data_IF_095981905479
#
_entry.id   IF_095981905479
#
_cell.length_a   1.000
_cell.length_b   1.000
_cell.length_c   1.000
_cell.angle_alpha   90.00
_cell.angle_beta   90.00
_cell.angle_gamma   90.00
#
_symmetry.space_group_name_H-M   'P 1'
#
loop_
_entity.id
_entity.type
_entity.pdbx_description
1 polymer ?
#
# COMPACT_ATOMS: atom_id res chain seq x y z
N UNK A 1 -3.63 -22.06 29.79
CA UNK A 1 -4.24 -20.68 29.39
C UNK A 1 -3.51 -20.59 27.57
N UNK A 2 -4.50 -20.09 27.10
CA UNK A 2 -4.27 -19.84 25.60
C UNK A 2 -3.63 -18.36 25.76
N UNK A 3 -2.53 -17.93 24.51
CA UNK A 3 -2.48 -16.93 24.68
C UNK A 3 -2.54 -16.16 23.47
N UNK A 4 -3.46 -14.74 23.35
CA UNK A 4 -3.75 -14.33 22.01
C UNK A 4 -2.96 -12.89 22.12
N UNK A 5 -3.13 -12.50 20.69
CA UNK A 5 -2.47 -11.23 20.40
C UNK A 5 -3.10 -10.92 18.79
N UNK A 6 -3.45 -9.48 18.25
CA UNK A 6 -3.51 -9.36 17.13
C UNK A 6 -3.01 -9.82 16.06
N UNK A 7 -1.56 -9.90 16.33
CA UNK A 7 -0.51 -10.89 15.37
C UNK A 7 -1.22 -12.01 14.93
N UNK A 8 -1.74 -12.70 16.27
CA UNK A 8 -2.05 -13.81 16.07
C UNK A 8 -3.25 -14.34 15.20
N UNK A 9 -4.37 -13.52 15.52
CA UNK A 9 -5.54 -13.19 14.78
C UNK A 9 -5.45 -12.74 13.50
N UNK A 10 -4.61 -12.08 12.98
CA UNK A 10 -4.29 -11.59 11.66
C UNK A 10 -3.39 -12.92 10.91
N UNK A 11 -2.76 -13.57 11.48
CA UNK A 11 -1.65 -14.59 11.24
C UNK A 11 -3.00 -15.79 10.78
N UNK A 12 -4.41 -15.97 10.99
CA UNK A 12 -4.48 -16.99 10.87
C UNK A 12 -5.54 -16.69 9.85
N UNK A 13 -5.10 -15.39 8.64
CA UNK A 13 -5.61 -15.10 7.32
C UNK A 13 -4.80 -15.61 6.34
N UNK A 14 -3.42 -16.04 6.91
CA UNK A 14 -1.94 -16.07 6.30
C UNK A 14 -1.97 -17.52 5.84
N UNK A 15 -0.51 -18.13 5.89
CA UNK A 15 -0.16 -19.66 5.32
C UNK A 15 -0.93 -19.94 6.43
N UNK A 16 -1.04 -21.20 6.32
CA UNK A 16 -1.54 -22.23 7.25
C UNK A 16 0.06 -22.93 7.98
N UNK A 17 1.40 -22.94 7.22
CA UNK A 17 2.41 -23.70 7.92
C UNK A 17 3.04 -22.65 8.58
N UNK A 18 2.90 -21.07 8.20
CA UNK A 18 3.67 -20.63 8.64
C UNK A 18 2.76 -20.10 10.23
N UNK A 19 1.63 -20.42 10.09
CA UNK A 19 0.75 -19.68 11.12
C UNK A 19 1.17 -21.21 12.67
N UNK A 20 1.15 -22.48 12.09
CA UNK A 20 1.48 -23.25 12.89
C UNK A 20 2.99 -23.58 13.77
N UNK A 21 3.97 -23.30 13.01
CA UNK A 21 5.57 -22.95 13.10
C UNK A 21 5.53 -22.19 14.01
N UNK A 22 4.67 -20.81 13.64
CA UNK A 22 4.88 -19.77 15.18
C UNK A 22 4.15 -19.98 16.49
N UNK A 23 2.94 -20.26 16.19
CA UNK A 23 1.87 -20.11 17.17
C UNK A 23 1.63 -21.55 18.33
N UNK A 24 1.96 -22.71 17.42
CA UNK A 24 0.97 -24.13 17.57
C UNK A 24 2.88 -24.91 18.02
N UNK A 25 3.90 -24.77 17.32
CA UNK A 25 5.04 -25.11 17.50
C UNK A 25 6.39 -24.05 18.46
N UNK A 26 5.96 -22.94 17.98
CA UNK A 26 7.13 -22.13 18.89
C UNK A 26 7.77 -22.04 18.63
N UNK A 27 7.83 -22.24 17.39
CA UNK A 27 9.52 -21.57 16.22
C UNK A 27 9.56 -20.61 15.98
N UNK A 28 11.19 -19.93 16.16
CA UNK A 28 12.13 -18.74 16.00
C UNK A 28 11.43 -19.04 14.24
N UNK A 29 11.34 -17.84 13.78
CA UNK A 29 11.79 -17.25 12.34
C UNK A 29 12.90 -17.69 11.78
N UNK A 30 13.36 -18.48 10.80
CA UNK A 30 14.20 -19.28 10.04
C UNK A 30 14.87 -18.21 9.27
N UNK A 31 14.05 -17.26 8.37
CA UNK A 31 14.34 -16.27 7.56
C UNK A 31 14.47 -15.12 7.62
N UNK A 32 15.06 -14.20 8.06
CA UNK A 32 15.30 -12.62 7.94
C UNK A 32 15.12 -12.18 6.80
N UNK A 33 13.30 -11.30 6.61
CA UNK A 33 12.89 -10.93 5.73
C UNK A 33 13.14 -9.00 5.67
N UNK A 34 14.47 -8.92 5.33
CA UNK A 34 15.05 -7.23 5.17
C UNK A 34 13.89 -6.23 5.25
N UNK A 35 12.85 -6.13 4.80
CA UNK A 35 11.85 -5.42 4.89
C UNK A 35 11.44 -5.02 5.87
N UNK A 36 11.09 -6.38 7.17
CA UNK A 36 10.93 -6.26 8.39
C UNK A 36 12.10 -5.98 9.09
N UNK A 37 13.15 -5.99 9.26
CA UNK A 37 14.48 -5.61 9.72
C UNK A 37 14.34 -4.04 9.60
N UNK A 38 14.15 -3.19 8.08
CA UNK A 38 14.00 -2.24 7.83
C UNK A 38 12.81 -1.18 8.60
N UNK A 39 11.36 -1.77 9.01
CA UNK A 39 10.50 -1.88 9.48
C UNK A 39 10.16 -1.81 11.05
N UNK A 40 11.48 -2.48 11.58
CA UNK A 40 11.32 -2.42 12.67
C UNK A 40 12.74 -1.06 13.16
N UNK A 41 13.65 -0.97 12.63
CA UNK A 41 14.70 0.38 12.79
C UNK A 41 13.70 1.78 12.50
N UNK A 42 13.28 1.69 11.55
CA UNK A 42 12.32 2.64 11.40
C UNK A 42 11.10 2.89 12.25
N UNK A 43 10.55 2.14 12.67
CA UNK A 43 9.51 1.89 14.15
C UNK A 43 10.00 2.96 15.33
N UNK A 44 11.56 2.02 15.71
CA UNK A 44 12.43 2.44 16.95
C UNK A 44 13.16 3.68 16.73
N UNK A 45 13.10 4.23 15.52
CA UNK A 45 13.76 5.39 15.46
C UNK A 45 12.33 6.47 15.66
N UNK A 46 11.21 6.50 14.98
CA UNK A 46 10.54 7.37 15.15
C UNK A 46 9.89 7.15 16.75
N UNK A 47 9.62 6.15 17.37
CA UNK A 47 9.33 6.00 18.75
C UNK A 47 10.23 6.99 19.57
N UNK A 48 11.87 6.37 19.48
CA UNK A 48 12.27 7.90 20.33
C UNK A 48 12.05 9.27 19.66
N UNK A 49 11.80 9.94 18.56
CA UNK A 49 11.80 11.04 18.59
C UNK A 49 10.40 11.20 19.24
N UNK A 50 9.33 10.69 19.46
CA UNK A 50 7.91 10.73 20.20
C UNK A 50 8.66 11.03 22.02
N UNK A 51 9.72 9.91 22.37
CA UNK A 51 10.02 9.88 23.63
C UNK A 51 10.90 11.18 24.43
N UNK A 52 11.56 11.74 22.88
CA UNK A 52 12.39 12.93 23.46
C UNK A 52 10.98 13.80 23.15
N UNK A 53 9.89 13.61 22.62
CA UNK A 53 9.14 15.21 22.12
C UNK A 53 9.77 15.78 21.02
N UNK A 54 11.01 15.50 20.04
CA UNK A 54 11.11 15.89 19.19
C UNK A 54 10.20 16.38 17.61
N UNK A 55 8.65 15.49 18.33
CA UNK A 55 7.69 15.27 16.64
C UNK A 55 7.41 16.76 16.60
N UNK A 56 7.22 17.43 15.84
CA UNK A 56 6.63 18.87 15.65
C UNK A 56 5.49 18.23 13.99
N UNK A 57 4.34 18.43 14.63
CA UNK A 57 3.18 17.66 14.00
C UNK A 57 1.63 18.67 14.85
N UNK A 58 1.32 19.37 14.24
CA UNK A 58 0.19 20.01 14.89
C UNK A 58 -1.22 19.08 15.50
N UNK A 59 -1.18 18.12 14.79
CA UNK A 59 -2.10 16.62 15.10
C UNK A 59 -1.33 16.69 16.71
N UNK A 60 0.07 16.38 16.92
CA UNK A 60 0.48 15.16 17.75
C UNK A 60 0.80 16.47 18.88
N UNK A 61 1.25 17.51 18.57
CA UNK A 61 1.93 18.69 19.57
C UNK A 61 1.15 18.50 20.83
N UNK A 62 -0.18 18.91 20.52
CA UNK A 62 -1.14 19.00 22.07
C UNK A 62 -0.75 18.24 23.25
N UNK A 63 -0.68 16.85 22.81
CA UNK A 63 -0.82 15.66 23.24
C UNK A 63 0.95 15.17 23.70
N UNK A 64 2.35 15.81 23.41
CA UNK A 64 3.33 15.86 23.89
C UNK A 64 3.49 16.30 25.30
N UNK A 65 2.81 17.55 25.64
CA UNK A 65 2.81 17.88 26.88
C UNK A 65 2.54 16.36 28.25
N UNK A 66 2.39 15.84 27.79
CA UNK A 66 1.27 14.72 28.92
C UNK A 66 2.38 13.18 28.63
N UNK A 67 2.15 12.70 29.42
CA UNK A 67 2.81 11.45 29.42
C UNK A 67 3.01 10.58 27.72
N UNK A 68 4.29 10.11 27.90
CA UNK A 68 4.42 9.61 26.28
C UNK A 68 4.65 8.22 26.76
N UNK A 69 4.20 7.18 26.14
CA UNK A 69 5.39 5.87 26.33
C UNK A 69 5.12 5.19 24.65
N UNK A 70 5.97 4.09 24.34
CA UNK A 70 5.93 3.37 22.93
C UNK A 70 6.54 1.99 23.81
N UNK A 71 5.74 0.78 22.86
CA UNK A 71 5.74 0.35 23.03
C UNK A 71 4.60 -0.65 24.14
N UNK A 72 3.70 0.28 24.56
CA UNK A 72 3.25 0.17 25.95
C UNK A 72 2.34 -1.72 25.70
N UNK A 73 2.82 -2.27 26.58
CA UNK A 73 2.12 -3.28 26.41
C UNK A 73 0.89 -3.33 27.56
N UNK A 74 -0.66 -4.05 27.05
CA UNK A 74 -1.50 -3.93 27.45
C UNK A 74 -1.86 -5.73 27.58
N UNK A 75 -1.62 -5.93 28.89
CA UNK A 75 -2.76 -7.25 29.45
C UNK A 75 -3.71 -7.48 29.74
N UNK A 76 -4.45 -8.40 29.25
CA UNK A 76 -5.76 -8.85 29.73
C UNK A 76 -5.94 -10.29 30.01
N UNK A 77 -6.96 -10.67 30.73
CA UNK A 77 -6.93 -11.89 31.21
C UNK A 77 -8.29 -12.30 31.17
N UNK A 78 -8.72 -12.73 29.75
CA UNK A 78 -10.34 -13.20 29.76
C UNK A 78 -9.96 -14.79 30.04
N UNK A 79 -11.44 -15.45 30.77
CA UNK A 79 -11.64 -16.50 31.77
C UNK A 79 -10.56 -17.80 31.32
N UNK A 80 -10.20 -17.96 30.44
CA UNK A 80 -9.20 -19.30 29.92
C UNK A 80 -8.17 -18.61 29.12
N UNK A 81 -8.14 -17.30 28.81
CA UNK A 81 -7.14 -16.62 27.77
C UNK A 81 -6.36 -15.82 28.15
N UNK A 82 -5.45 -15.29 27.60
CA UNK A 82 -4.58 -14.16 27.84
C UNK A 82 -4.90 -13.60 26.65
N UNK A 83 -5.07 -11.82 26.74
CA UNK A 83 -4.78 -11.03 25.64
C UNK A 83 -3.75 -10.47 25.91
N UNK A 84 -2.49 -10.22 24.55
CA UNK A 84 -1.52 -9.25 25.01
C UNK A 84 -1.04 -8.54 23.73
N UNK A 85 -1.21 -7.27 23.86
CA UNK A 85 -1.14 -6.15 22.54
C UNK A 85 -0.08 -5.21 23.19
N UNK A 86 0.69 -4.48 22.29
CA UNK A 86 1.77 -3.46 22.57
C UNK A 86 1.17 -2.47 21.47
N UNK A 87 1.14 -1.29 21.85
CA UNK A 87 0.81 0.24 20.87
C UNK A 87 2.22 0.45 21.14
N UNK A 88 2.36 0.96 19.93
CA UNK A 88 4.12 1.79 18.90
C UNK A 88 3.89 2.90 19.77
N UNK A 89 2.94 3.81 20.35
CA UNK A 89 2.76 5.19 20.47
C UNK A 89 1.48 5.27 21.43
N UNK A 90 1.47 6.09 22.76
CA UNK A 90 0.49 6.10 23.41
C UNK A 90 0.55 7.67 24.24
N UNK A 91 -0.33 8.58 23.78
CA UNK A 91 -0.02 9.92 24.54
C UNK A 91 -1.58 9.79 25.35
N UNK A 92 -1.15 10.31 26.55
CA UNK A 92 -2.04 10.44 27.30
C UNK A 92 -1.79 12.05 28.04
N UNK A 93 -3.20 12.65 28.12
CA UNK A 93 -3.10 14.47 29.17
C UNK A 93 -3.81 13.95 30.09
N UNK A 94 -4.54 14.22 30.96
CA UNK A 94 -5.43 14.38 31.91
C UNK A 94 -7.01 13.95 31.09
N UNK A 95 -7.19 14.47 29.87
CA UNK A 95 -8.68 14.04 29.80
C UNK A 95 -8.59 13.22 28.35
N UNK A 96 -7.35 13.31 27.65
CA UNK A 96 -7.46 12.75 26.48
C UNK A 96 -6.26 11.63 26.34
N UNK A 97 -6.62 10.41 25.61
CA UNK A 97 -5.70 9.60 24.95
C UNK A 97 -5.31 9.77 23.70
N UNK A 98 -4.77 9.58 22.41
CA UNK A 98 -3.70 9.45 21.60
C UNK A 98 -3.10 7.92 21.41
N UNK A 99 -3.63 7.06 20.69
CA UNK A 99 -3.01 5.49 20.32
C UNK A 99 -2.27 5.89 18.72
N UNK A 100 -1.11 5.91 18.64
CA UNK A 100 -0.93 5.84 17.89
C UNK A 100 -0.22 4.47 16.87
N UNK A 101 -0.23 4.18 15.75
CA UNK A 101 0.01 2.83 15.11
C UNK A 101 1.44 3.42 14.07
N UNK A 102 2.47 2.95 13.85
CA UNK A 102 3.59 3.54 13.13
C UNK A 102 3.14 2.25 11.77
N UNK A 103 3.33 2.61 10.96
CA UNK A 103 3.30 1.85 9.19
C UNK A 103 4.38 2.40 8.31
N UNK A 104 4.98 1.60 8.10
CA UNK A 104 6.37 1.46 6.82
C UNK A 104 5.20 1.91 5.59
N UNK A 105 4.89 2.73 4.86
CA UNK A 105 4.15 3.18 4.37
C UNK A 105 4.10 4.35 3.81
N UNK A 106 3.18 4.82 2.54
CA UNK A 106 3.12 6.42 2.23
C UNK A 106 2.08 7.03 2.64
N UNK A 107 0.57 6.17 2.67
CA UNK A 107 -0.80 6.42 3.09
C UNK A 107 -0.91 6.49 4.30
N UNK A 108 -1.17 7.25 5.00
CA UNK A 108 -1.50 7.45 6.37
C UNK A 108 -2.76 7.39 6.89
N UNK A 109 -3.89 7.23 5.47
CA UNK A 109 -5.56 6.64 5.94
C UNK A 109 -5.37 5.02 6.87
N UNK A 110 -6.42 5.36 7.93
CA UNK A 110 -6.68 4.17 8.66
C UNK A 110 -7.36 2.78 7.75
N UNK A 111 -6.37 1.81 7.23
CA UNK A 111 -7.06 1.04 6.36
C UNK A 111 -8.28 0.07 7.87
N UNK A 112 -9.05 -0.97 7.19
CA UNK A 112 -9.84 -1.56 7.57
C UNK A 112 -8.76 -2.74 8.94
N UNK A 113 -7.78 -3.14 8.30
CA UNK A 113 -6.84 -3.78 9.07
C UNK A 113 -6.09 -3.27 10.40
N UNK A 114 -6.06 -1.86 9.82
CA UNK A 114 -4.97 -1.11 11.02
C UNK A 114 -6.43 -0.66 12.20
N UNK A 115 -7.29 -0.83 11.44
CA UNK A 115 -8.61 -0.13 12.40
C UNK A 115 -8.92 -1.17 13.49
N UNK A 116 -9.29 -2.80 13.41
CA UNK A 116 -8.80 -3.84 14.13
C UNK A 116 -8.06 -3.94 14.69
N UNK A 117 -6.48 -3.46 15.10
CA UNK A 117 -5.32 -3.55 15.51
C UNK A 117 -5.78 -2.07 16.34
N UNK A 118 -5.88 -1.12 16.27
CA UNK A 118 -6.25 0.21 17.05
C UNK A 118 -7.46 0.32 18.20
N UNK A 119 -8.57 -0.64 17.16
CA UNK A 119 -9.68 -0.74 18.22
C UNK A 119 -9.57 -1.88 19.39
N UNK A 120 -8.09 -2.66 18.99
CA UNK A 120 -7.86 -3.68 19.91
C UNK A 120 -7.32 -2.97 21.14
N UNK A 121 -6.18 -2.06 20.51
CA UNK A 121 -5.49 -1.23 21.59
C UNK A 121 -6.76 -0.07 22.55
N UNK A 122 -7.10 0.43 22.04
CA UNK A 122 -7.97 1.28 22.20
C UNK A 122 -9.24 0.76 23.45
N UNK A 123 -9.67 -0.72 23.44
CA UNK A 123 -10.44 -1.38 24.38
C UNK A 123 -9.67 -1.81 25.83
N UNK A 124 -8.57 -2.14 25.53
CA UNK A 124 -7.55 -2.13 26.66
C UNK A 124 -7.36 -1.25 27.40
N UNK A 125 -6.74 -0.31 26.49
CA UNK A 125 -6.75 1.03 26.69
C UNK A 125 -7.10 2.05 28.28
N UNK A 126 -8.57 1.50 27.46
CA UNK A 126 -9.99 2.24 28.47
C UNK A 126 -10.72 1.19 29.82
N UNK A 127 -10.18 -0.01 29.36
CA UNK A 127 -10.34 -1.00 30.39
C UNK A 127 -9.09 -0.95 31.66
N UNK A 128 -8.43 -0.52 31.12
CA UNK A 128 -7.00 -0.05 32.36
C UNK A 128 -7.57 1.06 33.02
N UNK A 129 -7.08 2.16 32.15
CA UNK A 129 -7.63 4.05 32.66
C UNK A 129 -8.83 4.05 31.68
N UNK A 130 -10.25 4.27 31.88
CA UNK A 130 -11.11 5.20 31.29
C UNK A 130 -10.75 6.59 31.14
N UNK A 131 -10.66 6.86 29.66
CA UNK A 131 -10.14 8.75 29.71
C UNK A 131 -12.36 9.16 28.91
N UNK A 132 -11.75 10.53 28.98
CA UNK A 132 -13.17 11.27 28.38
C UNK A 132 -13.15 11.13 26.93
N UNK A 133 -11.55 11.56 26.63
CA UNK A 133 -11.71 12.06 24.96
C UNK A 133 -10.44 10.39 24.30
N UNK A 134 -10.85 9.59 23.37
CA UNK A 134 -10.36 8.63 23.04
C UNK A 134 -10.18 9.03 21.36
N UNK A 135 -8.58 9.06 20.66
CA UNK A 135 -8.32 9.45 19.91
C UNK A 135 -7.60 8.10 19.16
N UNK A 136 -7.73 7.29 18.04
CA UNK A 136 -6.27 6.71 17.43
C UNK A 136 -5.99 7.30 16.04
N UNK A 137 -4.94 6.39 15.65
CA UNK A 137 -4.16 7.28 14.81
C UNK A 137 -3.16 5.91 13.71
N UNK A 138 -2.97 6.39 12.39
CA UNK A 138 -1.45 6.22 12.04
C UNK A 138 -0.67 7.12 11.67
N UNK A 139 0.74 6.61 11.88
CA UNK A 139 1.77 7.30 11.11
C UNK A 139 2.54 6.47 10.35
N UNK A 140 2.49 7.46 9.17
CA UNK A 140 2.82 6.76 7.97
C UNK A 140 4.23 7.39 7.86
N UNK A 141 5.20 6.12 8.35
CA UNK A 141 6.93 6.56 8.16
C UNK A 141 7.08 7.21 7.23
N UNK A 142 7.04 6.99 6.03
CA UNK A 142 7.29 7.16 4.67
C UNK A 142 6.71 8.40 4.01
N UNK A 143 5.77 8.86 4.38
CA UNK A 143 4.89 9.74 4.46
C UNK A 143 5.70 11.50 5.07
N UNK A 144 6.38 12.12 3.65
CA UNK A 144 6.60 13.48 4.70
C UNK A 144 5.56 14.65 4.54
N UNK A 145 4.54 14.84 4.33
CA UNK A 145 3.67 15.65 3.80
C UNK A 145 2.56 15.69 4.64
N UNK A 146 1.86 14.69 5.08
CA UNK A 146 0.94 14.02 5.77
C UNK A 146 0.91 12.77 6.88
N UNK A 147 2.27 12.98 7.61
CA UNK A 147 2.45 11.60 7.75
C UNK A 147 1.27 11.18 9.02
N UNK A 148 0.44 11.36 9.59
CA UNK A 148 -0.64 11.31 10.84
C UNK A 148 -2.37 11.86 9.77
N UNK A 149 -2.95 10.23 9.69
CA UNK A 149 -4.03 10.67 10.19
C UNK A 149 -4.91 9.77 12.00
N UNK A 150 -6.10 10.91 12.27
CA UNK A 150 -6.08 10.75 13.51
C UNK A 150 -7.81 10.73 13.88
N UNK A 151 -8.30 9.69 13.57
CA UNK A 151 -9.58 9.68 14.15
C UNK A 151 -10.23 10.03 15.41
N UNK A 152 -11.49 10.41 16.18
CA UNK A 152 -12.00 10.87 17.23
C UNK A 152 -12.75 8.63 17.59
N UNK A 153 -12.54 8.34 18.14
CA UNK A 153 -13.23 6.91 18.20
C UNK A 153 -13.98 6.44 19.50
N UNK A 154 -15.14 5.78 19.59
CA UNK A 154 -15.56 5.50 21.04
C UNK A 154 -14.72 4.43 21.28
N UNK A 155 -14.24 4.23 22.14
CA UNK A 155 -13.73 2.91 22.42
C UNK A 155 -14.49 1.31 22.25
N UNK A 156 -14.48 0.32 21.87
CA UNK A 156 -15.25 -0.67 21.75
C UNK A 156 -14.94 -1.64 23.21
N UNK A 157 -16.18 -2.10 23.49
CA UNK A 157 -16.49 -3.51 25.01
C UNK A 157 -15.21 -4.18 24.29
N UNK A 158 -14.86 -4.46 25.53
CA UNK A 158 -14.02 -5.71 25.82
C UNK A 158 -14.26 -7.10 25.19
N UNK A 159 -15.51 -7.56 24.90
CA UNK A 159 -16.22 -8.55 24.69
C UNK A 159 -15.81 -8.55 22.46
N UNK A 160 -15.54 -7.45 22.06
CA UNK A 160 -15.45 -7.33 20.90
C UNK A 160 -13.98 -7.98 20.15
N UNK A 161 -12.85 -7.78 21.76
CA UNK A 161 -11.55 -8.97 21.29
C UNK A 161 -12.05 -10.08 21.88
N UNK A 162 -12.84 -10.66 21.99
CA UNK A 162 -13.61 -11.84 22.53
C UNK A 162 -13.84 -12.42 21.21
N UNK A 163 -15.18 -11.67 20.54
CA UNK A 163 -15.41 -11.92 19.36
C UNK A 163 -14.37 -12.07 18.08
N UNK A 164 -13.51 -11.37 18.24
CA UNK A 164 -12.29 -11.41 17.20
C UNK A 164 -11.71 -12.74 17.18
N UNK A 165 -11.45 -13.39 18.35
CA UNK A 165 -10.71 -14.56 18.99
C UNK A 165 -11.71 -15.80 18.14
N UNK A 166 -12.80 -15.43 18.52
CA UNK A 166 -13.26 -16.73 18.09
C UNK A 166 -14.01 -17.08 16.67
N UNK A 167 -13.93 -15.59 16.54
CA UNK A 167 -13.74 -15.52 14.58
C UNK A 167 -12.40 -16.17 14.00
N UNK A 168 -11.48 -15.92 14.48
CA UNK A 168 -10.04 -16.40 14.25
C UNK A 168 -10.32 -18.11 14.41
N UNK A 169 -10.88 -18.47 15.75
CA UNK A 169 -10.61 -19.83 16.25
C UNK A 169 -11.43 -20.89 15.23
N UNK A 170 -12.52 -20.07 14.70
CA UNK A 170 -13.36 -20.42 13.59
C UNK A 170 -12.45 -20.39 12.12
N UNK A 171 -11.44 -19.58 11.77
CA UNK A 171 -10.48 -20.04 10.78
C UNK A 171 -9.50 -20.62 10.55
N UNK A 172 -9.16 -21.13 11.48
CA UNK A 172 -7.77 -21.87 12.13
C UNK A 172 -7.98 -23.60 11.55
N UNK A 173 -9.15 -23.87 11.48
CA UNK A 173 -9.17 -25.27 10.62
C UNK A 173 -9.22 -25.05 8.88
N UNK A 174 -9.52 -24.75 8.91
CA UNK A 174 -9.65 -24.19 7.69
C UNK A 174 -8.70 -23.34 6.76
N UNK A 175 -7.64 -23.17 7.11
CA UNK A 175 -6.48 -22.84 6.83
C UNK A 175 -5.99 -23.50 5.99
N UNK A 176 -5.22 -22.75 4.77
CA UNK A 176 -4.91 -23.29 3.45
C UNK A 176 -3.48 -22.64 3.24
N UNK A 177 -2.40 -23.83 2.58
CA UNK A 177 -1.20 -23.02 2.79
C UNK A 177 -1.24 -22.45 1.53
N UNK A 178 -0.53 -21.34 1.23
CA UNK A 178 -0.41 -19.81 0.55
C UNK A 178 0.64 -19.70 0.45
N UNK A 179 1.22 -19.64 -1.14
CA UNK A 179 2.46 -19.64 -2.07
C UNK A 179 3.05 -18.33 -2.26
N UNK A 180 1.72 -17.65 -2.70
CA UNK A 180 1.55 -15.87 -3.02
C UNK A 180 3.00 -14.95 -1.89
N UNK A 181 3.08 -15.58 -0.77
CA UNK A 181 3.20 -14.80 -0.08
C UNK A 181 4.79 -15.66 0.72
N UNK A 182 5.46 -16.74 -0.03
CA UNK A 182 6.42 -16.88 0.19
C UNK A 182 7.37 -15.76 0.54
N UNK A 183 7.83 -14.98 -0.50
CA UNK A 183 8.88 -14.10 -0.63
C UNK A 183 9.15 -13.47 0.65
N UNK A 184 7.86 -12.97 1.16
CA UNK A 184 7.87 -12.21 2.76
C UNK A 184 7.56 -13.22 3.83
N UNK A 185 7.94 -14.55 3.36
CA UNK A 185 7.48 -15.44 4.64
C UNK A 185 8.96 -16.15 5.77
N UNK A 186 9.02 -15.31 7.18
CA UNK A 186 10.19 -15.36 7.82
C UNK A 186 10.47 -17.29 8.35
N UNK A 187 9.51 -18.02 7.72
CA UNK A 187 9.90 -19.81 7.68
C UNK A 187 10.23 -20.25 6.56
N UNK A 188 10.45 -19.74 5.49
CA UNK A 188 10.71 -20.08 4.01
C UNK A 188 11.84 -20.96 4.11
N UNK A 189 12.81 -20.95 4.77
CA UNK A 189 14.14 -21.77 4.52
C UNK A 189 14.23 -23.27 4.84
N UNK A 190 12.73 -23.28 5.95
CA UNK A 190 12.76 -24.84 6.68
C UNK A 190 11.30 -25.07 6.12
N UNK A 191 10.51 -24.47 5.06
CA UNK A 191 8.81 -24.59 4.56
C UNK A 191 9.31 -25.61 3.05
N UNK A 192 8.61 -26.32 3.03
CA UNK A 192 8.76 -27.22 1.71
C UNK A 192 7.89 -26.38 0.21
N UNK A 193 7.41 -25.29 0.90
CA UNK A 193 7.28 -24.64 -0.35
C UNK A 193 7.74 -23.31 -0.69
N UNK A 194 9.12 -23.17 0.24
CA UNK A 194 9.46 -22.07 0.85
C UNK A 194 10.73 -21.67 -0.39
N UNK A 195 10.96 -23.10 -0.57
CA UNK A 195 12.19 -23.57 -1.15
C UNK A 195 11.68 -23.80 -3.09
N UNK A 196 10.43 -24.23 -3.36
CA UNK A 196 9.66 -24.40 -4.42
C UNK A 196 9.85 -23.16 -5.06
N UNK A 197 11.36 -22.79 -6.11
CA UNK A 197 11.78 -22.37 -6.95
C UNK A 197 10.34 -22.16 -7.85
N UNK A 198 9.69 -21.10 -8.21
CA UNK A 198 8.37 -20.73 -8.72
C UNK A 198 9.02 -21.00 -10.03
N UNK A 199 8.40 -22.24 -10.60
CA UNK A 199 9.02 -22.82 -12.16
C UNK A 199 9.21 -21.36 -12.90
N UNK A 200 9.38 -20.87 -13.15
CA UNK A 200 9.43 -18.93 -14.05
C UNK A 200 9.09 -19.31 -15.51
N UNK A 201 8.71 -20.68 -15.86
CA UNK A 201 7.58 -21.51 -16.94
C UNK A 201 6.18 -21.26 -17.15
N UNK A 202 5.65 -21.21 -15.62
CA UNK A 202 4.17 -21.01 -15.31
C UNK A 202 3.87 -19.75 -15.87
N UNK A 203 2.98 -19.31 -16.83
CA UNK A 203 2.68 -18.51 -17.32
C UNK A 203 1.76 -17.56 -16.58
N UNK A 204 1.46 -18.24 -15.26
CA UNK A 204 0.61 -17.48 -13.87
C UNK A 204 1.60 -16.70 -12.98
N UNK A 205 2.34 -17.60 -12.78
CA UNK A 205 3.59 -16.80 -12.21
C UNK A 205 4.41 -15.85 -12.64
N UNK A 206 4.70 -15.61 -14.21
CA UNK A 206 4.80 -14.69 -14.88
C UNK A 206 4.19 -13.30 -14.57
N UNK A 207 2.61 -14.05 -14.96
CA UNK A 207 1.04 -13.00 -14.95
C UNK A 207 1.22 -12.63 -13.47
N UNK A 208 1.64 -13.19 -12.27
CA UNK A 208 1.63 -12.14 -10.90
C UNK A 208 2.92 -11.38 -10.59
N UNK A 209 3.83 -12.07 -11.35
CA UNK A 209 5.13 -11.00 -11.42
C UNK A 209 4.79 -10.18 -11.96
N UNK A 210 4.30 -9.96 -12.92
CA UNK A 210 4.18 -8.48 -14.19
C UNK A 210 3.33 -7.79 -13.45
N UNK A 211 2.12 -8.08 -12.86
CA UNK A 211 0.85 -7.52 -12.32
C UNK A 211 1.59 -6.52 -11.01
N UNK A 212 2.70 -7.31 -10.37
CA UNK A 212 2.68 -7.04 -9.30
C UNK A 212 4.06 -5.82 -9.78
N UNK A 213 5.45 -6.47 -10.23
CA UNK A 213 6.43 -5.06 -11.50
C UNK A 213 4.98 -3.94 -11.70
N UNK A 214 4.41 -4.35 -12.57
CA UNK A 214 3.15 -3.12 -13.11
C UNK A 214 2.88 -1.92 -11.86
N UNK A 215 2.00 -2.35 -10.72
CA UNK A 215 1.73 -1.37 -9.98
C UNK A 215 2.85 -0.78 -9.17
N UNK A 216 4.45 -1.63 -8.97
CA UNK A 216 5.24 -1.02 -8.74
C UNK A 216 5.46 -0.02 -9.20
N UNK A 217 5.45 0.00 -10.90
CA UNK A 217 6.03 0.96 -11.70
C UNK A 217 4.82 2.46 -11.54
N UNK A 218 3.62 2.06 -11.41
CA UNK A 218 2.26 3.24 -10.97
C UNK A 218 2.61 3.64 -10.03
N UNK A 219 3.02 3.06 -9.05
CA UNK A 219 3.59 3.98 -7.58
C UNK A 219 4.43 4.54 -8.18
N UNK A 220 5.47 4.38 -8.77
CA UNK A 220 6.89 5.12 -9.22
C UNK A 220 6.57 6.35 -9.98
N UNK A 221 5.93 6.20 -10.86
CA UNK A 221 5.35 6.98 -11.82
C UNK A 221 4.48 8.05 -11.44
N UNK A 222 3.45 7.97 -10.17
CA UNK A 222 3.10 8.88 -9.22
C UNK A 222 3.61 9.63 -8.08
N UNK A 223 4.74 9.29 -7.48
CA UNK A 223 5.65 9.34 -6.90
C UNK A 223 6.51 10.56 -7.65
N UNK A 224 7.14 10.44 -9.31
CA UNK A 224 7.98 11.00 -9.50
C UNK A 224 7.16 12.27 -10.52
N UNK A 225 5.59 12.16 -10.58
CA UNK A 225 4.77 13.38 -10.96
C UNK A 225 4.74 14.12 -9.88
N UNK A 226 4.03 13.43 -8.86
CA UNK A 226 4.25 14.61 -7.61
C UNK A 226 5.48 15.47 -6.98
N UNK A 227 6.85 14.82 -6.88
CA UNK A 227 7.69 15.70 -7.67
C UNK A 227 8.07 17.25 -8.41
N UNK A 228 7.60 16.46 -9.55
CA UNK A 228 7.63 17.19 -10.92
C UNK A 228 6.75 18.55 -10.40
N UNK A 229 5.35 18.11 -9.95
CA UNK A 229 4.72 19.06 -9.63
C UNK A 229 4.63 20.19 -8.39
N UNK A 230 5.54 19.84 -7.87
CA UNK A 230 5.92 20.66 -6.24
C UNK A 230 7.12 21.02 -6.70
N UNK A 231 8.15 20.83 -7.25
CA UNK A 231 9.46 21.59 -7.74
C UNK A 231 9.29 21.84 -9.02
N UNK A 232 8.89 21.62 -10.06
CA UNK A 232 8.80 22.21 -11.65
C UNK A 232 9.96 21.66 -12.04
N UNK A 233 11.29 21.22 -11.62
CA UNK A 233 12.38 20.54 -11.59
C UNK A 233 12.89 19.82 -12.83
N UNK A 234 12.87 19.62 -13.95
CA UNK A 234 13.34 18.56 -14.42
C UNK A 234 14.20 16.97 -14.01
N UNK A 235 13.69 15.85 -13.94
CA UNK A 235 14.15 15.02 -13.23
C UNK A 235 15.32 14.36 -14.12
N UNK A 236 16.76 14.21 -13.97
CA UNK A 236 17.90 13.69 -14.88
C UNK A 236 18.37 12.54 -14.11
N UNK A 237 18.56 11.95 -14.99
CA UNK A 237 19.27 10.25 -14.94
C UNK A 237 20.03 10.29 -16.05
N UNK A 238 21.43 10.21 -15.67
CA UNK A 238 22.27 9.93 -16.65
C UNK A 238 22.47 11.02 -17.55
N UNK A 239 22.33 10.33 -19.05
CA UNK A 239 21.51 11.75 -20.25
C UNK A 239 20.22 11.59 -20.75
N UNK A 240 19.24 10.97 -19.53
CA UNK A 240 17.60 11.12 -19.72
C UNK A 240 16.98 12.44 -18.44
N UNK A 241 16.62 12.61 -19.12
CA UNK A 241 15.29 13.50 -18.77
C UNK A 241 13.83 12.60 -18.47
N UNK A 242 13.60 12.45 -16.92
CA UNK A 242 12.24 11.72 -16.97
C UNK A 242 11.37 12.55 -16.28
N UNK A 243 10.07 12.49 -16.78
CA UNK A 243 9.24 13.02 -16.35
C UNK A 243 7.73 12.86 -17.44
N UNK A 244 6.91 14.27 -17.25
CA UNK A 244 5.49 14.23 -18.42
C UNK A 244 5.76 15.15 -19.65
N UNK A 245 6.05 14.47 -20.47
CA UNK A 245 6.21 15.33 -22.04
C UNK A 245 4.35 15.15 -22.96
N UNK A 246 4.62 16.54 -23.14
CA UNK A 246 3.62 16.73 -24.38
C UNK A 246 3.60 15.56 -25.79
N UNK A 247 2.53 14.45 -25.75
CA UNK A 247 3.10 13.97 -27.14
C UNK A 247 1.35 14.32 -27.55
N UNK A 248 1.97 14.27 -28.75
CA UNK A 248 0.54 14.28 -29.90
C UNK A 248 0.01 13.38 -30.29
N UNK A 249 -1.00 12.88 -29.52
CA UNK A 249 -1.99 11.70 -30.08
C UNK A 249 -2.66 12.25 -31.62
N UNK A 250 -2.94 11.17 -32.51
CA UNK A 250 -3.77 11.72 -33.63
C UNK A 250 -5.51 10.95 -34.00
N UNK A 251 -6.30 11.72 -33.20
CA UNK A 251 -7.76 11.18 -33.07
C UNK A 251 -8.44 11.30 -34.44
N UNK A 252 -8.86 9.94 -34.93
CA UNK A 252 -9.81 9.95 -36.18
C UNK A 252 -11.28 10.14 -35.80
N UNK A 253 -11.98 10.80 -36.09
CA UNK A 253 -13.30 11.10 -36.51
C UNK A 253 -13.97 10.02 -37.15
N UNK A 254 -14.27 8.86 -36.62
CA UNK A 254 -14.71 7.49 -37.65
C UNK A 254 -16.05 7.74 -38.43
N UNK A 255 -17.03 8.73 -37.57
CA UNK A 255 -18.14 8.82 -38.99
C UNK A 255 -17.87 9.98 -39.91
N UNK A 256 -17.03 10.97 -39.71
CA UNK A 256 -16.48 11.94 -41.10
C UNK A 256 -15.56 11.10 -41.79
N UNK A 257 -14.84 9.98 -41.28
CA UNK A 257 -14.15 9.03 -41.84
C UNK A 257 -14.84 8.59 -42.56
N UNK A 258 -15.69 7.51 -42.56
CA UNK A 258 -16.64 6.49 -43.16
C UNK A 258 -17.44 7.46 -44.41
N UNK A 259 -18.12 8.41 -43.85
CA UNK A 259 -18.80 9.30 -44.37
C UNK A 259 -17.88 9.93 -45.74
N UNK A 260 -16.98 10.33 -45.77
CA UNK A 260 -15.90 10.79 -46.79
C UNK A 260 -15.85 9.48 -47.14
N UNK A 261 -15.18 8.57 -47.08
CA UNK A 261 -14.95 7.21 -48.35
C UNK A 261 -16.04 6.99 -48.71
N UNK A 262 -17.56 6.81 -48.21
CA UNK A 262 -18.74 6.75 -49.56
C UNK A 262 -18.79 7.64 -50.11
N UNK A 263 -19.09 8.89 -49.67
CA UNK A 263 -18.64 10.29 -50.41
C UNK A 263 -17.83 10.00 -51.88
N UNK A 264 -16.35 9.70 -51.64
CA UNK A 264 -15.65 9.65 -53.01
C UNK A 264 -15.12 8.33 -53.21
N UNK A 265 -16.06 7.05 -53.24
CA UNK A 265 -16.19 6.09 -53.53
C UNK A 265 -14.39 5.51 -53.33
N UNK A 266 -14.21 5.50 -52.04
CA UNK A 266 -12.76 5.21 -51.61
C UNK A 266 -13.54 4.00 -50.65
N UNK A 267 -12.79 2.52 -50.52
CA UNK A 267 -12.73 1.47 -50.61
C UNK A 267 -12.37 1.26 -49.24
N UNK A 268 -13.47 1.10 -48.09
CA UNK A 268 -12.69 0.99 -46.55
C UNK A 268 -13.69 -0.76 -46.18
N UNK A 269 -12.66 -1.59 -45.22
CA UNK A 269 -13.45 -2.36 -44.05
C UNK A 269 -14.26 -2.21 -43.37
N UNK A 270 -15.46 -2.30 -43.53
CA UNK A 270 -16.11 -2.14 -41.76
C UNK A 270 -15.72 -2.56 -40.93
N UNK A 271 -14.56 -2.35 -40.32
CA UNK A 271 -13.83 -2.93 -39.00
C UNK A 271 -14.63 -1.99 -37.72
N UNK A 272 -15.10 -2.73 -36.81
CA UNK A 272 -15.49 -2.71 -35.52
C UNK A 272 -15.25 -1.36 -34.44
N UNK A 273 -13.41 -1.10 -35.63
CA UNK A 273 -12.76 -0.29 -34.83
C UNK A 273 -11.98 0.44 -36.07
N UNK A 274 -11.77 2.03 -36.53
CA UNK A 274 -10.90 2.30 -37.24
C UNK A 274 -9.36 2.21 -36.97
N UNK A 275 -8.62 1.36 -37.43
CA UNK A 275 -6.95 1.61 -37.06
C UNK A 275 -6.21 3.35 -37.55
N UNK A 276 -5.95 3.67 -36.87
CA UNK A 276 -4.93 4.99 -36.87
C UNK A 276 -3.97 5.12 -38.12
N UNK A 277 -3.08 3.77 -38.01
CA UNK A 277 -2.23 3.54 -38.96
C UNK A 277 -2.53 3.54 -39.93
N UNK A 278 -3.60 2.83 -40.77
CA UNK A 278 -3.88 1.92 -41.64
C UNK A 278 -4.72 3.14 -42.01
N UNK A 279 -5.71 4.32 -41.58
CA UNK A 279 -6.54 5.14 -42.29
C UNK A 279 -5.42 6.29 -42.43
N UNK A 280 -4.27 6.64 -41.78
CA UNK A 280 -3.12 7.55 -42.17
C UNK A 280 -2.57 7.08 -43.74
N UNK A 281 -2.22 5.93 -43.65
CA UNK A 281 -1.43 5.27 -45.29
C UNK A 281 -2.63 5.62 -45.73
N UNK A 282 -4.17 5.11 -45.83
CA UNK A 282 -5.42 5.71 -46.79
C UNK A 282 -5.34 7.47 -46.84
N UNK A 283 -5.40 8.60 -46.28
CA UNK A 283 -5.09 9.36 -46.06
C UNK A 283 -3.66 10.45 -46.95
N UNK A 284 -2.61 9.51 -47.44
CA UNK A 284 -1.58 9.50 -47.57
C UNK A 284 -1.81 9.25 -49.24
N UNK A 285 -3.23 9.10 -49.82
CA UNK A 285 -3.26 8.51 -51.16
C UNK A 285 -4.95 9.06 -51.80
N UNK A 286 -5.48 9.70 -50.18
CA UNK A 286 -6.67 9.98 -50.64
C UNK A 286 -6.57 11.79 -50.25
N UNK A 287 -6.67 12.48 -50.26
CA UNK A 287 -5.76 13.75 -48.95
C UNK A 287 -7.41 14.22 -48.35
N UNK A 288 -8.10 13.93 -49.16
CA UNK A 288 -10.08 14.59 -48.84
C UNK A 288 -10.06 13.52 -47.36
N UNK A 289 -9.63 12.57 -47.10
CA UNK A 289 -9.73 11.82 -45.64
C UNK A 289 -8.70 12.59 -44.70
N UNK A 290 -7.98 13.36 -44.84
CA UNK A 290 -7.27 14.14 -44.08
C UNK A 290 -8.28 14.55 -42.81
N UNK A 291 -9.29 15.31 -43.71
CA UNK A 291 -9.98 15.94 -42.72
C UNK A 291 -11.04 15.36 -41.37
N UNK A 292 -10.69 14.21 -41.59
CA UNK A 292 -11.59 13.38 -40.35
C UNK A 292 -10.44 13.24 -39.45
N UNK A 293 -9.08 14.11 -39.49
CA UNK A 293 -8.04 13.16 -38.51
C UNK A 293 -8.01 15.10 -37.83
N UNK A 294 -7.87 14.78 -36.05
CA UNK A 294 -7.59 15.55 -34.98
C UNK A 294 -6.07 15.49 -34.91
N UNK A 295 -6.08 16.28 -33.82
CA UNK A 295 -4.66 16.58 -32.75
C UNK A 295 -4.96 16.44 -31.46
N UNK A 296 -4.69 15.05 -30.40
CA UNK A 296 -5.39 15.33 -28.93
C UNK A 296 -3.96 15.59 -28.32
N UNK A 297 -3.66 16.38 -27.85
CA UNK A 297 -2.21 16.56 -26.88
C UNK A 297 -2.44 15.64 -25.42
N UNK A 298 -1.51 15.03 -25.31
CA UNK A 298 -2.04 14.40 -23.82
C UNK A 298 -0.27 14.52 -22.80
N UNK A 299 -0.40 14.52 -21.67
CA UNK A 299 0.64 14.38 -21.08
C UNK A 299 1.24 13.22 -20.92
N UNK A 300 2.19 12.36 -20.68
CA UNK A 300 2.18 10.87 -20.93
C UNK A 300 3.78 11.11 -20.35
N UNK A 301 4.19 9.90 -19.22
CA UNK A 301 5.23 9.78 -18.73
C UNK A 301 6.19 9.42 -19.33
N UNK A 302 7.16 9.67 -19.79
CA UNK A 302 8.28 8.99 -20.71
C UNK A 302 9.58 9.80 -20.31
N UNK A 303 11.10 9.20 -20.97
CA UNK A 303 12.03 9.42 -21.04
C UNK A 303 12.53 10.24 -22.07
N UNK A 304 12.70 11.63 -22.19
CA UNK A 304 13.43 12.08 -22.92
C UNK A 304 14.76 12.14 -23.02
N UNK A 305 15.84 11.48 -23.70
CA UNK A 305 17.38 11.69 -24.34
C UNK A 305 17.06 13.39 -24.19
N UNK A 306 18.19 13.60 -23.42
CA UNK A 306 18.86 15.50 -23.34
C UNK A 306 20.23 15.44 -24.13
N UNK A 307 19.58 15.91 -25.37
CA UNK A 307 20.42 16.27 -26.60
C UNK A 307 21.87 16.69 -26.28
N UNK A 308 22.53 16.03 -27.33
CA UNK A 308 23.36 16.67 -28.07
C UNK A 308 22.92 17.32 -28.80
N UNK A 309 23.14 18.36 -28.69
CA UNK A 309 22.75 19.52 -29.66
C UNK A 309 22.89 19.15 -31.42
N UNK A 310 21.83 19.42 -32.14
CA UNK A 310 21.74 19.24 -33.59
C UNK A 310 23.69 19.19 -34.01
N UNK A 311 23.73 17.90 -35.29
CA UNK A 311 24.52 17.93 -36.39
C UNK A 311 23.88 18.62 -37.40
#
# INVERSE_FOLDING_TARGET
MERWSFSKIEATKGCKIAYEKRYIQGLPPDTEVPMFTEAKETHEKIQGKFLKREIDHPLIVPYLEGSVYTEKEYKYFFEDMEFVAYADVVLETETDRLILDIKSRYNADITDRDGLQLLTYLALANAENPMAQNKVGVYAAYNNFSPVTIADIEPPPLSFIVDEIEKAKKRIPRMTVKTSECASCEYRKNCEYGLKMENDNSLAAIAEKYLYLKAQVDMYEEMLKKHAETTGEKIRVGDKEIGFFERVYTIIDTTSFITLCENNNIPYIDSVKIDVTKAKQRAKKYDVLTQAFDKEVKYVFTTKKIGGGEK
#
